data_IF_101450032643
#
_entry.id   IF_101450032643
#
_cell.length_a   1.000
_cell.length_b   1.000
_cell.length_c   1.000
_cell.angle_alpha   90.00
_cell.angle_beta   90.00
_cell.angle_gamma   90.00
#
_symmetry.space_group_name_H-M   'P 1'
#
loop_
_entity.id
_entity.type
_entity.pdbx_description
1 polymer ?
#
# COMPACT_ATOMS: atom_id res chain seq x y z
N UNK A 1 5.59 22.95 -78.73
CA UNK A 1 4.57 21.94 -78.39
C UNK A 1 5.35 20.70 -77.95
N UNK A 2 4.29 20.19 -77.06
CA UNK A 2 4.64 19.20 -76.36
C UNK A 2 5.68 19.31 -74.65
N UNK A 3 5.02 18.54 -73.67
CA UNK A 3 4.48 17.75 -73.55
C UNK A 3 4.90 17.00 -72.19
N UNK A 4 4.32 17.53 -71.06
CA UNK A 4 4.65 16.67 -69.44
C UNK A 4 4.78 15.28 -69.14
N UNK A 5 5.53 14.86 -68.89
CA UNK A 5 5.20 13.98 -67.61
C UNK A 5 5.79 14.13 -66.42
N UNK A 6 5.06 14.20 -65.38
CA UNK A 6 5.56 14.14 -63.61
C UNK A 6 5.25 12.69 -63.43
N UNK A 7 6.15 11.64 -62.81
CA UNK A 7 5.63 10.35 -62.34
C UNK A 7 5.21 10.72 -61.04
N UNK A 8 4.39 10.37 -60.44
CA UNK A 8 3.67 10.15 -59.52
C UNK A 8 3.91 9.03 -58.68
N UNK A 9 4.28 8.98 -57.15
CA UNK A 9 4.55 7.89 -56.32
C UNK A 9 3.64 7.56 -55.43
N UNK A 10 2.46 7.33 -55.42
CA UNK A 10 1.70 6.86 -54.99
C UNK A 10 1.03 5.43 -55.03
N UNK A 11 1.51 4.38 -54.59
CA UNK A 11 0.66 3.20 -54.28
C UNK A 11 1.60 2.99 -53.55
N UNK A 12 1.94 2.56 -52.19
CA UNK A 12 2.86 1.81 -51.11
C UNK A 12 1.99 2.48 -49.69
N UNK A 13 1.46 2.95 -49.13
CA UNK A 13 0.99 2.87 -47.29
C UNK A 13 0.16 1.74 -47.36
N UNK A 14 -0.76 1.33 -48.52
CA UNK A 14 -1.98 0.72 -47.95
C UNK A 14 -1.59 -0.68 -47.41
N UNK A 15 -0.30 -1.37 -47.77
CA UNK A 15 -0.04 -3.06 -47.44
C UNK A 15 0.57 -3.01 -46.34
N UNK A 16 1.33 -1.94 -46.07
CA UNK A 16 1.80 -1.56 -44.60
C UNK A 16 0.99 -1.86 -43.33
N UNK A 17 -0.04 -0.71 -43.24
CA UNK A 17 -1.06 -0.97 -42.33
C UNK A 17 -2.02 -1.85 -42.32
N UNK A 18 -2.15 -2.71 -43.20
CA UNK A 18 -2.48 -4.36 -43.05
C UNK A 18 -2.19 -5.11 -42.50
N UNK A 19 -0.76 -5.36 -42.74
CA UNK A 19 0.01 -5.61 -42.05
C UNK A 19 0.21 -5.35 -40.53
N UNK A 20 0.41 -4.25 -40.36
CA UNK A 20 0.06 -3.83 -38.71
C UNK A 20 -1.19 -3.95 -38.04
N UNK A 21 -2.23 -4.00 -38.35
CA UNK A 21 -3.84 -4.05 -37.97
C UNK A 21 -3.42 -5.69 -38.19
N UNK A 22 -2.92 -6.54 -38.95
CA UNK A 22 -3.19 -8.10 -38.38
C UNK A 22 -2.07 -8.87 -37.45
N UNK A 23 -1.06 -7.84 -37.33
CA UNK A 23 0.04 -7.97 -36.07
C UNK A 23 -0.56 -7.27 -34.52
N UNK A 24 -1.02 -6.44 -34.40
CA UNK A 24 -1.87 -5.58 -33.72
C UNK A 24 -2.95 -6.03 -32.81
N UNK A 25 -3.79 -6.13 -33.86
CA UNK A 25 -5.10 -7.41 -33.38
C UNK A 25 -5.36 -8.74 -32.96
N UNK A 26 -4.60 -9.60 -33.09
CA UNK A 26 -4.28 -10.99 -31.71
C UNK A 26 -3.72 -10.41 -30.83
N UNK A 27 -3.06 -9.80 -30.42
CA UNK A 27 -2.03 -8.88 -29.38
C UNK A 27 -3.04 -8.12 -28.08
N UNK A 28 -3.90 -7.26 -29.03
CA UNK A 28 -5.17 -6.28 -28.45
C UNK A 28 -6.47 -7.75 -27.98
N UNK A 29 -6.82 -8.76 -28.84
CA UNK A 29 -7.44 -9.71 -28.33
C UNK A 29 -6.97 -10.59 -27.43
N UNK A 30 -5.54 -11.04 -27.23
CA UNK A 30 -5.05 -11.57 -25.77
C UNK A 30 -4.66 -10.83 -24.97
N UNK A 31 -4.77 -10.10 -24.84
CA UNK A 31 -4.72 -8.61 -23.95
C UNK A 31 -6.07 -8.41 -23.12
N UNK A 32 -7.44 -8.56 -23.92
CA UNK A 32 -8.78 -8.02 -23.61
C UNK A 32 -9.24 -9.01 -22.60
N UNK A 33 -9.07 -10.40 -22.04
CA UNK A 33 -9.78 -11.01 -21.29
C UNK A 33 -8.67 -10.91 -20.05
N UNK A 34 -7.10 -9.83 -19.86
CA UNK A 34 -6.50 -9.93 -18.70
C UNK A 34 -7.03 -9.28 -17.07
N UNK A 35 -7.70 -8.39 -17.48
CA UNK A 35 -8.00 -7.67 -16.85
C UNK A 35 -9.44 -8.37 -15.92
N UNK A 36 -10.41 -9.22 -16.16
CA UNK A 36 -10.73 -9.84 -15.82
C UNK A 36 -10.34 -11.41 -15.30
N UNK A 37 -9.61 -12.16 -15.65
CA UNK A 37 -8.61 -12.71 -15.19
C UNK A 37 -8.06 -12.67 -13.61
N UNK A 38 -7.37 -11.05 -13.89
CA UNK A 38 -6.82 -10.67 -12.41
C UNK A 38 -7.28 -10.58 -11.81
N UNK A 39 -8.90 -10.22 -12.05
CA UNK A 39 -9.86 -9.88 -10.82
C UNK A 39 -10.80 -11.23 -10.08
N UNK A 40 -10.63 -12.46 -11.24
CA UNK A 40 -10.87 -13.22 -10.67
C UNK A 40 -9.55 -13.97 -9.54
N UNK A 41 -8.56 -14.40 -10.29
CA UNK A 41 -6.96 -14.74 -9.22
C UNK A 41 -6.90 -13.96 -8.38
N UNK A 42 -7.37 -12.59 -8.07
CA UNK A 42 -6.98 -11.76 -7.08
C UNK A 42 -8.17 -11.90 -6.09
N UNK A 43 -9.77 -12.46 -6.55
CA UNK A 43 -10.98 -12.44 -5.72
C UNK A 43 -10.71 -13.15 -4.48
N UNK A 44 -10.08 -14.05 -4.03
CA UNK A 44 -9.51 -14.74 -2.91
C UNK A 44 -7.92 -14.28 -2.39
N UNK A 45 -7.34 -13.48 -3.07
CA UNK A 45 -6.21 -12.99 -2.59
C UNK A 45 -6.02 -12.64 -1.16
N UNK A 46 -7.47 -12.11 -0.67
CA UNK A 46 -8.36 -11.83 0.97
C UNK A 46 -8.43 -12.76 1.68
N UNK A 47 -9.05 -13.33 1.17
CA UNK A 47 -9.60 -15.04 1.58
C UNK A 47 -8.52 -15.68 2.76
N UNK A 48 -7.02 -15.29 2.32
CA UNK A 48 -6.31 -16.11 3.37
C UNK A 48 -5.74 -14.73 4.31
N UNK A 49 -5.56 -13.31 3.85
CA UNK A 49 -4.68 -12.36 4.73
C UNK A 49 -6.16 -12.35 5.88
N UNK A 50 -7.07 -13.06 6.25
CA UNK A 50 -7.86 -12.77 6.97
C UNK A 50 -8.25 -13.76 8.03
N UNK A 51 -7.37 -15.08 8.02
CA UNK A 51 -6.85 -16.04 9.22
C UNK A 51 -6.35 -15.37 10.23
N UNK A 52 -7.09 -15.76 11.51
CA UNK A 52 -6.70 -15.19 12.23
C UNK A 52 -5.76 -15.80 12.98
N UNK A 53 -4.47 -15.69 13.35
CA UNK A 53 -3.82 -16.89 13.66
C UNK A 53 -3.60 -16.76 15.25
N UNK A 54 -4.09 -18.01 16.03
CA UNK A 54 -4.16 -18.18 17.28
C UNK A 54 -3.29 -17.21 18.59
N UNK A 55 -3.98 -16.19 19.13
CA UNK A 55 -3.38 -15.65 20.06
C UNK A 55 -1.92 -16.58 20.39
N UNK A 56 -1.08 -16.47 21.17
CA UNK A 56 0.18 -16.90 21.57
C UNK A 56 -0.83 -16.33 23.36
N UNK A 57 -0.90 -17.03 24.13
CA UNK A 57 -1.50 -17.22 25.28
C UNK A 57 -1.29 -15.82 26.12
N UNK A 58 0.22 -15.48 25.68
CA UNK A 58 0.97 -14.76 27.19
C UNK A 58 0.59 -12.88 26.65
N UNK A 59 0.25 -12.51 26.15
CA UNK A 59 -0.35 -11.27 25.88
C UNK A 59 -1.58 -10.47 26.02
N UNK A 60 -2.52 -11.75 26.47
CA UNK A 60 -3.96 -10.56 27.19
C UNK A 60 -4.30 -9.62 27.85
N UNK A 61 -4.33 -8.09 27.13
CA UNK A 61 -4.51 -6.74 27.74
C UNK A 61 -5.35 -7.34 28.87
N UNK A 62 -5.05 -7.07 30.71
CA UNK A 62 -5.39 -7.42 31.55
C UNK A 62 -6.92 -6.12 31.90
N UNK A 63 -7.29 -6.54 32.37
CA UNK A 63 -9.15 -5.55 32.09
C UNK A 63 -8.65 -4.50 33.11
N UNK A 64 -8.84 -3.36 32.25
CA UNK A 64 -8.13 -1.62 33.18
C UNK A 64 -7.05 -1.28 32.69
N UNK A 65 -5.44 -1.91 31.98
CA UNK A 65 -4.77 -1.29 31.11
C UNK A 65 -4.89 -0.71 30.47
N UNK A 66 -4.43 0.49 30.29
CA UNK A 66 -4.79 1.59 29.15
C UNK A 66 -3.62 1.29 28.71
N UNK A 67 -3.75 0.99 27.83
CA UNK A 67 -2.59 0.65 26.46
C UNK A 67 -2.33 1.45 25.66
N UNK A 68 -0.98 2.27 25.44
CA UNK A 68 -0.29 3.03 24.99
C UNK A 68 -0.30 2.83 23.61
N UNK A 69 -0.68 3.83 22.28
CA UNK A 69 -0.41 3.92 21.08
C UNK A 69 0.72 5.01 20.26
N UNK A 70 1.28 4.78 19.53
CA UNK A 70 2.45 5.63 18.88
C UNK A 70 2.31 5.68 17.35
N UNK A 71 1.37 6.33 16.50
CA UNK A 71 1.34 6.44 15.21
C UNK A 71 3.04 6.49 15.07
N UNK A 72 3.69 6.13 13.97
CA UNK A 72 5.17 6.04 13.32
C UNK A 72 4.77 6.24 11.49
N UNK A 73 5.22 7.55 11.25
CA UNK A 73 5.59 7.81 10.16
C UNK A 73 7.05 8.43 9.64
N UNK A 74 7.51 8.58 8.27
CA UNK A 74 8.72 8.78 7.73
C UNK A 74 8.63 8.87 6.30
N UNK A 75 9.34 10.06 5.83
CA UNK A 75 9.61 9.91 4.48
C UNK A 75 11.30 10.60 4.30
N UNK A 76 11.85 10.55 2.90
CA UNK A 76 13.11 10.64 2.71
C UNK A 76 12.84 12.16 2.45
N UNK A 77 11.33 12.83 1.99
CA UNK A 77 11.83 14.35 1.90
C UNK A 77 12.37 14.67 0.54
N UNK A 78 12.68 13.68 -0.22
CA UNK A 78 13.35 13.12 -1.38
C UNK A 78 14.65 13.66 -1.52
N UNK A 79 15.23 13.15 -0.56
CA UNK A 79 16.96 13.26 -0.31
C UNK A 79 17.89 11.75 -0.76
N UNK A 80 16.94 10.97 -0.67
CA UNK A 80 17.83 9.62 -1.96
C UNK A 80 17.39 9.94 -3.11
N UNK A 81 16.62 10.81 -3.74
CA UNK A 81 16.58 10.92 -4.65
C UNK A 81 17.06 11.38 -6.08
N UNK A 82 18.84 11.49 -5.58
CA UNK A 82 19.88 12.58 -6.56
C UNK A 82 19.80 12.11 -8.05
N UNK A 83 19.30 11.21 -8.42
CA UNK A 83 19.38 10.14 -10.04
C UNK A 83 18.04 10.26 -10.51
N UNK A 84 16.58 10.21 -9.76
CA UNK A 84 15.44 9.83 -10.41
C UNK A 84 14.51 10.82 -10.94
N UNK A 85 14.87 11.28 -12.09
CA UNK A 85 14.24 12.36 -13.02
C UNK A 85 12.60 12.24 -12.99
N UNK A 86 12.22 13.04 -11.80
CA UNK A 86 10.78 13.57 -12.00
C UNK A 86 9.68 13.30 -10.99
N UNK A 87 9.96 12.42 -9.77
CA UNK A 87 9.45 12.91 -8.71
C UNK A 87 9.89 12.80 -7.03
N UNK A 88 9.23 13.94 -6.54
CA UNK A 88 9.94 14.33 -5.03
C UNK A 88 8.76 14.21 -4.32
N UNK A 89 8.35 13.64 -3.34
CA UNK A 89 7.54 13.47 -2.12
C UNK A 89 8.43 14.73 -0.93
N UNK A 90 9.15 15.70 -1.42
CA UNK A 90 9.37 16.91 -0.40
C UNK A 90 7.54 17.61 0.22
N UNK A 91 7.48 18.00 1.06
CA UNK A 91 6.50 18.32 2.03
C UNK A 91 5.52 17.18 1.78
N UNK A 92 5.56 16.30 2.05
CA UNK A 92 4.42 15.05 1.91
C UNK A 92 4.38 14.86 3.51
N UNK A 93 4.82 14.73 3.93
CA UNK A 93 5.24 14.19 5.41
C UNK A 93 4.64 15.21 6.08
N UNK A 94 4.88 16.55 6.11
CA UNK A 94 4.68 18.23 6.77
C UNK A 94 3.25 17.97 6.56
N UNK A 95 3.02 18.04 5.16
CA UNK A 95 1.72 17.96 4.81
C UNK A 95 0.47 17.01 5.44
N UNK A 96 0.68 15.60 5.93
CA UNK A 96 -0.06 14.84 6.20
C UNK A 96 0.28 14.93 7.75
N UNK A 97 1.60 15.34 7.84
CA UNK A 97 1.72 15.10 9.71
C UNK A 97 0.83 15.95 10.77
N UNK A 98 -0.33 16.93 9.95
CA UNK A 98 -1.40 17.54 10.48
C UNK A 98 -2.51 16.96 11.00
N UNK A 99 -3.18 16.25 9.99
CA UNK A 99 -4.04 15.31 9.94
C UNK A 99 -3.67 14.03 10.76
N UNK A 100 -2.17 13.70 10.73
CA UNK A 100 -1.87 12.67 12.08
C UNK A 100 -2.49 13.21 13.45
N UNK A 101 -1.19 14.09 13.18
CA UNK A 101 -1.37 14.59 14.91
C UNK A 101 -2.60 14.72 15.48
N UNK A 102 -3.52 15.83 14.54
CA UNK A 102 -5.15 16.12 15.17
C UNK A 102 -5.76 14.31 15.43
N UNK A 103 -5.60 13.60 14.87
CA UNK A 103 -6.04 12.21 14.93
C UNK A 103 -5.85 11.70 16.39
N UNK A 104 -4.17 11.74 16.30
CA UNK A 104 -3.45 11.03 17.08
C UNK A 104 -3.98 11.72 18.59
N UNK A 105 -4.12 13.05 18.91
CA UNK A 105 -4.62 14.20 19.67
C UNK A 105 -6.35 13.34 19.99
N UNK A 106 -6.72 13.85 19.21
CA UNK A 106 -8.32 12.75 19.32
C UNK A 106 -8.66 11.73 20.52
N UNK A 107 -8.01 10.70 20.15
CA UNK A 107 -7.72 9.61 20.42
C UNK A 107 -6.82 9.22 22.06
N UNK A 108 -6.33 10.10 22.43
CA UNK A 108 -4.95 10.28 23.22
C UNK A 108 -3.60 9.31 22.75
N UNK A 109 -3.55 9.13 21.22
CA UNK A 109 -2.34 8.38 20.83
C UNK A 109 -1.03 9.42 20.61
N UNK A 110 0.06 8.77 20.89
CA UNK A 110 0.91 9.24 20.21
C UNK A 110 1.62 9.69 18.94
N UNK A 111 2.43 11.03 18.73
CA UNK A 111 2.78 10.87 16.82
C UNK A 111 4.16 11.02 17.16
N UNK A 112 5.00 10.27 16.36
CA UNK A 112 6.15 9.90 15.66
C UNK A 112 6.18 10.70 14.32
N UNK A 113 6.35 11.56 13.96
CA UNK A 113 6.87 12.14 12.69
C UNK A 113 8.07 12.31 12.72
N UNK A 114 8.93 10.81 12.12
CA UNK A 114 10.89 11.40 11.94
C UNK A 114 11.34 12.06 11.31
N UNK A 115 12.33 12.59 11.09
CA UNK A 115 12.99 13.96 10.39
C UNK A 115 13.63 12.74 9.49
N UNK A 116 13.82 13.30 7.74
CA UNK A 116 14.57 12.48 7.40
C UNK A 116 16.01 12.04 7.34
N UNK A 117 16.90 12.30 8.34
CA UNK A 117 18.01 11.64 8.36
C UNK A 117 17.83 10.43 9.01
N UNK A 118 16.82 9.92 9.53
CA UNK A 118 15.85 8.66 10.09
C UNK A 118 15.57 7.58 8.55
N UNK A 119 15.81 8.03 7.28
CA UNK A 119 16.21 6.52 6.70
C UNK A 119 17.51 6.06 6.35
N UNK A 120 17.56 4.88 6.42
CA UNK A 120 18.92 4.77 6.48
C UNK A 120 19.44 4.40 5.23
N UNK A 121 20.28 4.92 4.41
CA UNK A 121 20.51 4.63 2.64
C UNK A 121 21.03 3.86 2.51
N UNK A 122 21.85 2.57 3.39
CA UNK A 122 22.25 1.56 2.99
C UNK A 122 21.31 0.62 2.94
N UNK A 123 20.07 0.63 2.65
CA UNK A 123 18.87 -0.33 2.46
C UNK A 123 17.81 0.09 1.95
N UNK A 124 17.23 -0.42 0.91
CA UNK A 124 16.41 -0.13 0.20
C UNK A 124 14.77 0.97 0.85
N UNK A 125 14.19 2.07 0.76
CA UNK A 125 13.71 2.90 1.38
C UNK A 125 12.69 2.55 2.32
N UNK A 126 12.07 1.35 1.78
CA UNK A 126 10.75 0.75 2.25
C UNK A 126 11.65 -0.33 3.39
N UNK A 127 12.71 -0.31 3.43
CA UNK A 127 13.19 -0.98 5.00
C UNK A 127 13.42 0.31 5.92
N UNK A 128 13.47 1.13 5.69
CA UNK A 128 13.87 1.98 6.82
C UNK A 128 12.44 2.02 8.26
N UNK A 129 11.42 1.72 7.23
CA UNK A 129 10.57 1.34 8.40
C UNK A 129 10.63 0.28 9.81
N UNK A 130 11.45 -0.64 9.57
CA UNK A 130 12.00 -1.36 10.45
C UNK A 130 12.59 -1.06 11.56
N UNK A 131 13.63 -0.16 11.21
CA UNK A 131 14.55 0.32 12.07
C UNK A 131 14.07 1.48 13.22
N UNK A 132 12.99 1.88 12.15
CA UNK A 132 12.07 3.39 12.69
C UNK A 132 11.02 3.12 13.82
N UNK A 133 11.04 1.87 13.73
CA UNK A 133 9.66 0.83 14.67
C UNK A 133 10.39 0.38 15.52
N UNK A 134 11.82 -0.27 15.43
CA UNK A 134 12.21 -0.89 16.41
C UNK A 134 13.13 0.05 17.56
N UNK A 135 13.41 1.07 17.35
CA UNK A 135 14.33 2.11 18.26
C UNK A 135 12.34 2.79 18.98
N UNK A 136 12.06 2.59 18.92
CA UNK A 136 10.45 2.76 19.36
C UNK A 136 9.72 1.52 20.31
N UNK A 137 10.01 0.59 19.76
CA UNK A 137 9.35 -0.82 20.25
C UNK A 137 9.13 -0.57 21.89
N UNK A 138 10.16 -0.06 22.89
CA UNK A 138 10.03 -0.57 24.46
C UNK A 138 9.44 1.13 25.06
N UNK A 139 8.65 2.07 23.74
CA UNK A 139 8.26 3.20 24.55
C UNK A 139 6.33 3.36 24.86
N UNK A 140 6.16 2.12 24.09
CA UNK A 140 4.91 1.99 23.57
C UNK A 140 3.99 0.70 23.72
N UNK A 141 2.95 0.16 23.99
CA UNK A 141 2.58 -1.32 23.60
C UNK A 141 2.16 -1.45 22.33
N UNK A 142 1.64 -0.50 21.41
CA UNK A 142 1.55 -0.88 20.13
C UNK A 142 1.93 0.38 19.38
N UNK A 143 2.47 0.18 18.14
CA UNK A 143 3.55 1.00 17.59
C UNK A 143 2.69 0.09 15.93
N UNK A 144 1.62 1.98 15.62
CA UNK A 144 1.36 1.93 14.22
C UNK A 144 1.69 2.46 13.03
N UNK A 145 2.29 1.63 12.28
CA UNK A 145 3.31 2.62 11.33
C UNK A 145 1.86 3.10 10.04
N UNK A 146 2.45 4.35 10.15
CA UNK A 146 1.66 5.09 8.72
C UNK A 146 2.69 5.93 7.69
N UNK A 147 2.25 5.57 6.62
CA UNK A 147 3.38 6.00 5.44
C UNK A 147 3.23 7.62 5.61
N UNK A 148 4.24 8.54 5.17
CA UNK A 148 4.14 9.36 4.71
C UNK A 148 2.83 10.20 3.75
N UNK A 149 2.51 9.75 3.58
CA UNK A 149 1.62 10.17 1.90
C UNK A 149 0.06 9.26 2.34
N UNK A 150 -0.21 8.72 3.47
CA UNK A 150 -1.71 8.66 3.95
C UNK A 150 -2.46 9.79 4.71
N UNK A 151 -3.42 9.57 4.91
CA UNK A 151 -4.75 10.46 5.64
C UNK A 151 -5.41 9.72 6.38
N UNK A 152 -5.77 10.16 7.36
CA UNK A 152 -7.10 9.98 8.11
C UNK A 152 -8.00 10.51 7.63
N UNK A 153 -8.98 10.05 7.19
CA UNK A 153 -10.26 10.09 6.21
C UNK A 153 -11.34 10.50 7.28
N UNK A 154 -11.54 9.40 8.40
CA UNK A 154 -12.57 9.01 9.57
C UNK A 154 -12.08 9.28 10.40
N UNK A 155 -12.00 10.14 11.34
CA UNK A 155 -11.52 10.82 12.94
C UNK A 155 -12.07 9.63 13.58
N UNK A 156 -13.12 9.24 13.60
CA UNK A 156 -13.91 9.03 14.83
C UNK A 156 -13.82 7.73 15.09
N UNK A 157 -13.14 6.60 14.23
CA UNK A 157 -12.96 5.37 14.10
C UNK A 157 -11.42 5.48 15.20
N UNK A 158 -11.47 4.34 16.04
CA UNK A 158 -10.05 4.35 16.89
C UNK A 158 -9.56 2.82 16.31
N UNK A 159 -8.45 3.59 16.74
CA UNK A 159 -7.48 2.67 16.52
C UNK A 159 -7.28 0.88 17.04
N UNK A 160 -8.01 1.44 18.31
CA UNK A 160 -8.45 -0.17 19.11
C UNK A 160 -9.46 -0.61 18.81
N UNK A 161 -10.71 0.18 18.22
CA UNK A 161 -11.83 -0.47 17.92
C UNK A 161 -11.67 -1.81 16.75
N UNK A 162 -10.42 -1.16 15.91
CA UNK A 162 -10.20 -1.89 14.10
C UNK A 162 -9.51 -2.67 14.76
N UNK A 163 -8.75 -2.73 15.81
CA UNK A 163 -8.21 -4.35 16.24
C UNK A 163 -9.22 -5.11 17.39
N UNK A 164 -10.00 -4.85 18.36
CA UNK A 164 -10.89 -5.55 18.82
C UNK A 164 -11.76 -6.05 17.89
N UNK A 165 -12.26 -5.56 16.81
CA UNK A 165 -13.05 -6.16 15.57
C UNK A 165 -12.08 -7.76 15.34
N UNK A 166 -10.87 -7.70 15.28
CA UNK A 166 -9.91 -8.84 15.15
C UNK A 166 -10.02 -9.66 16.31
N UNK A 167 -10.61 -9.25 17.73
CA UNK A 167 -10.34 -9.98 18.59
C UNK A 167 -11.87 -11.11 18.56
N UNK A 168 -12.75 -10.02 18.46
CA UNK A 168 -13.56 -10.86 18.42
C UNK A 168 -14.19 -11.95 17.10
N UNK A 169 -13.28 -11.91 15.96
CA UNK A 169 -13.39 -12.73 15.30
C UNK A 169 -12.51 -14.25 15.44
N UNK A 170 -12.17 -14.27 16.41
CA UNK A 170 -11.56 -15.50 17.47
C UNK A 170 -12.14 -16.25 18.08
N UNK A 171 -13.89 -16.02 18.59
CA UNK A 171 -14.55 -16.63 19.65
C UNK A 171 -15.43 -17.30 18.70
N UNK A 172 -15.62 -16.94 17.55
CA UNK A 172 -17.06 -17.53 16.55
C UNK A 172 -16.51 -18.44 15.06
N UNK A 173 -15.30 -19.46 15.49
CA UNK A 173 -14.76 -20.40 14.35
C UNK A 173 -14.53 -21.27 14.66
N UNK A 174 -13.54 -21.66 15.70
CA UNK A 174 -12.85 -22.50 16.55
C UNK A 174 -13.44 -23.84 16.49
N UNK A 175 -14.93 -23.65 16.94
CA UNK A 175 -15.95 -25.00 17.02
C UNK A 175 -16.58 -25.68 16.04
N UNK A 176 -16.16 -25.35 14.58
CA UNK A 176 -16.86 -26.06 14.07
C UNK A 176 -16.15 -26.40 12.73
N UNK A 177 -14.68 -26.16 12.64
CA UNK A 177 -13.83 -27.09 11.79
C UNK A 177 -13.20 -28.63 12.53
N UNK A 178 -13.17 -28.14 14.09
CA UNK A 178 -12.48 -29.50 14.35
C UNK A 178 -13.50 -30.79 14.37
N UNK A 179 -14.60 -30.68 14.22
CA UNK A 179 -15.42 -31.95 14.40
C UNK A 179 -15.63 -32.33 12.51
N UNK A 180 -15.39 -31.71 11.31
CA UNK A 180 -15.48 -32.30 10.12
C UNK A 180 -13.80 -33.20 9.42
N UNK A 181 -12.95 -33.11 10.10
CA UNK A 181 -12.02 -33.66 9.90
C UNK A 181 -11.81 -34.84 10.87
N UNK A 182 -12.47 -35.31 11.85
CA UNK A 182 -12.24 -36.66 12.52
C UNK A 182 -13.32 -37.60 11.79
#
# INVERSE_FOLDING_TARGET
MAGRERRSPHHRPRLRHRHLILLLLPLLLLCFPLPPLSAVLLRRANSLGRRCLPLADDHRALPGQRLSFSIVTLSDEGLSGRGARGRSFRGVLAATARNKRAYAAAHGYSLAALPPGAVDPGRPPAWSKVLALRARLRRHHWLFWNDADTVVTNPGISLVSLMVDMESCSNQYVLQEILEVL
#
